data_IF_950651563436
#
_entry.id   IF_950651563436
#
_cell.length_a   1.000
_cell.length_b   1.000
_cell.length_c   1.000
_cell.angle_alpha   90.00
_cell.angle_beta   90.00
_cell.angle_gamma   90.00
#
_symmetry.space_group_name_H-M   'P 1'
#
loop_
_entity.id
_entity.type
_entity.pdbx_description
1 polymer ?
#
# COMPACT_ATOMS: atom_id res chain seq x y z
N UNK A 1 -18.32 10.49 -3.20
CA UNK A 1 -17.33 10.09 -3.82
C UNK A 1 -16.29 11.42 -4.50
N UNK A 2 -14.80 11.42 -3.82
CA UNK A 2 -14.07 12.92 -3.58
C UNK A 2 -13.59 13.04 -3.36
N UNK A 3 -12.87 13.94 -2.23
CA UNK A 3 -11.49 14.44 -1.77
C UNK A 3 -12.12 14.52 -0.12
N UNK A 4 -11.27 14.19 0.89
CA UNK A 4 -12.05 13.91 2.29
C UNK A 4 -10.28 14.15 3.05
N UNK A 5 -10.84 14.63 4.42
CA UNK A 5 -9.51 14.60 5.52
C UNK A 5 -9.86 13.29 6.47
N UNK A 6 -8.67 12.71 6.11
CA UNK A 6 -8.57 11.67 6.84
C UNK A 6 -7.62 11.80 8.18
N UNK A 7 -7.74 11.24 9.16
CA UNK A 7 -6.74 11.15 10.44
C UNK A 7 -6.28 9.97 10.12
N UNK A 8 -4.86 10.03 10.43
CA UNK A 8 -4.04 8.25 10.33
C UNK A 8 -4.73 7.51 11.69
N UNK A 9 -4.63 6.39 11.76
CA UNK A 9 -4.75 6.04 13.15
C UNK A 9 -2.87 5.99 13.67
N UNK A 10 -3.06 5.96 14.92
CA UNK A 10 -2.09 5.95 16.33
C UNK A 10 -0.98 4.37 15.30
N UNK A 11 -2.14 3.34 15.27
CA UNK A 11 -1.11 2.32 14.73
C UNK A 11 -1.01 2.44 13.17
N UNK A 12 -0.14 3.24 12.89
CA UNK A 12 0.56 2.97 11.77
C UNK A 12 1.65 3.19 11.75
N UNK A 13 2.78 3.16 10.52
CA UNK A 13 4.09 3.12 10.32
C UNK A 13 4.61 4.83 9.82
N UNK A 14 3.64 5.73 9.97
CA UNK A 14 4.74 7.00 10.17
C UNK A 14 5.06 7.38 11.35
N UNK A 15 5.85 8.04 11.06
CA UNK A 15 7.03 8.93 11.34
C UNK A 15 6.93 10.17 12.51
N UNK A 16 6.84 10.03 13.53
CA UNK A 16 6.79 11.77 14.32
C UNK A 16 7.97 11.86 15.07
N UNK A 17 8.47 12.89 15.04
CA UNK A 17 9.63 13.15 16.10
C UNK A 17 10.80 12.07 15.84
N UNK A 18 10.67 11.71 14.22
CA UNK A 18 11.85 10.27 14.18
C UNK A 18 11.10 8.76 14.37
N UNK A 19 10.52 8.71 15.24
CA UNK A 19 10.31 7.36 15.71
C UNK A 19 8.82 7.03 15.09
N UNK A 20 8.35 5.59 15.11
CA UNK A 20 7.50 5.12 14.27
C UNK A 20 6.20 4.98 15.13
N UNK A 21 5.45 5.51 14.47
CA UNK A 21 3.59 6.20 15.68
C UNK A 21 3.47 4.64 16.38
N UNK A 22 3.28 2.98 15.87
CA UNK A 22 3.09 2.08 16.63
C UNK A 22 4.09 1.94 17.68
N UNK A 23 5.05 2.03 17.45
CA UNK A 23 6.05 2.09 18.77
C UNK A 23 5.37 2.82 20.17
N UNK A 24 5.26 3.95 19.71
CA UNK A 24 4.53 5.23 20.75
C UNK A 24 3.66 4.60 21.40
N UNK A 25 2.44 4.26 20.50
CA UNK A 25 1.19 3.53 21.15
C UNK A 25 0.74 2.82 21.53
N UNK A 26 2.13 1.17 21.22
CA UNK A 26 2.04 0.16 21.95
C UNK A 26 2.97 0.78 23.27
N UNK A 27 3.11 1.83 24.14
CA UNK A 27 3.69 2.71 25.49
C UNK A 27 2.47 3.38 25.77
N UNK A 28 1.58 3.06 25.71
CA UNK A 28 0.76 4.14 25.92
C UNK A 28 0.43 5.34 25.26
N UNK A 29 1.64 6.18 24.65
CA UNK A 29 1.80 7.52 24.14
C UNK A 29 0.99 7.61 23.17
N UNK A 30 -0.01 8.81 23.53
CA UNK A 30 -1.01 9.60 22.31
C UNK A 30 -0.17 10.98 21.99
N UNK A 31 -0.16 10.96 20.41
CA UNK A 31 0.35 12.14 19.80
C UNK A 31 -0.82 12.70 18.78
N UNK A 32 -1.34 13.67 18.70
CA UNK A 32 -2.09 14.18 18.05
C UNK A 32 -1.45 14.71 16.05
N UNK A 33 -2.25 13.31 15.50
CA UNK A 33 -1.74 13.67 13.98
C UNK A 33 -2.68 14.73 13.32
N UNK A 34 -1.99 14.83 12.55
CA UNK A 34 -2.79 16.12 11.46
C UNK A 34 -3.55 15.22 10.21
N UNK A 35 -4.60 15.96 9.93
CA UNK A 35 -5.21 14.97 9.48
C UNK A 35 -4.59 15.15 8.08
N UNK A 36 -4.79 14.36 6.93
CA UNK A 36 -4.43 14.04 5.15
C UNK A 36 -5.06 14.02 4.84
N UNK A 37 -5.13 14.62 3.13
CA UNK A 37 -6.38 14.83 2.13
C UNK A 37 -6.06 13.70 1.39
N UNK A 38 -7.39 12.78 1.32
CA UNK A 38 -7.17 11.85 0.43
C UNK A 38 -8.42 11.91 -0.27
N UNK A 39 -8.59 10.94 -1.88
CA UNK A 39 -9.20 10.73 -2.57
C UNK A 39 -9.83 9.54 -2.37
N UNK A 40 -11.37 8.99 -2.80
CA UNK A 40 -12.12 8.36 -2.84
C UNK A 40 -12.83 8.19 -4.29
N UNK A 41 -12.48 7.25 -5.05
CA UNK A 41 -13.27 7.57 -6.29
C UNK A 41 -14.05 6.77 -6.75
N UNK A 42 -14.12 5.18 -5.85
CA UNK A 42 -15.00 4.25 -6.01
C UNK A 42 -15.37 3.86 -4.60
N UNK A 43 -16.57 3.63 -4.43
CA UNK A 43 -17.34 3.20 -3.52
C UNK A 43 -18.07 2.30 -3.18
N UNK A 44 -18.28 0.99 -3.04
CA UNK A 44 -19.50 0.15 -3.73
C UNK A 44 -19.94 -0.43 -2.15
N UNK A 45 -21.25 -0.83 -1.57
CA UNK A 45 -21.38 -1.31 -0.65
C UNK A 45 -22.00 -2.41 -1.14
N UNK A 46 -21.92 -3.34 -0.16
CA UNK A 46 -22.57 -4.66 -0.04
C UNK A 46 -23.58 -5.19 1.12
N UNK A 47 -24.54 -5.24 1.22
CA UNK A 47 -25.29 -5.45 2.45
C UNK A 47 -25.87 -6.72 2.29
N UNK A 48 -25.69 -7.96 2.94
CA UNK A 48 -26.58 -8.84 3.19
C UNK A 48 -27.67 -8.93 4.26
N UNK A 49 -29.08 -9.47 3.60
CA UNK A 49 -29.94 -9.19 4.54
C UNK A 49 -30.24 -10.12 5.77
N UNK A 50 -29.40 -11.40 5.69
CA UNK A 50 -29.21 -12.18 7.09
C UNK A 50 -28.00 -11.75 7.79
N UNK A 51 -27.10 -11.34 7.71
CA UNK A 51 -26.22 -11.09 8.12
C UNK A 51 -26.15 -9.34 8.01
N UNK A 52 -26.90 -8.61 9.41
CA UNK A 52 -27.15 -7.14 9.30
C UNK A 52 -26.61 -6.57 10.02
N UNK A 53 -24.85 -7.60 10.83
CA UNK A 53 -24.02 -6.30 11.59
C UNK A 53 -22.71 -6.45 10.26
N UNK A 54 -22.57 -7.52 9.61
CA UNK A 54 -21.62 -7.40 8.69
C UNK A 54 -22.31 -6.28 7.72
N UNK A 55 -20.97 -5.11 7.22
CA UNK A 55 -21.04 -4.73 6.24
C UNK A 55 -20.07 -5.14 5.04
N UNK A 56 -19.89 -5.45 3.21
CA UNK A 56 -18.89 -5.46 2.96
C UNK A 56 -18.90 -4.02 1.89
N UNK A 57 -17.77 -3.67 1.50
CA UNK A 57 -17.24 -2.19 0.61
C UNK A 57 -16.02 -2.80 0.15
N UNK A 58 -16.54 -2.31 -1.41
CA UNK A 58 -15.50 -2.26 -2.10
C UNK A 58 -14.96 -0.83 -2.27
N UNK A 59 -13.46 -0.56 -2.77
CA UNK A 59 -13.18 0.79 -2.53
C UNK A 59 -11.94 1.42 -3.23
N UNK A 60 -12.02 2.12 -3.87
CA UNK A 60 -11.17 2.49 -5.06
C UNK A 60 -10.25 3.97 -4.83
N UNK A 61 -9.64 4.27 -3.96
CA UNK A 61 -9.02 5.29 -3.14
C UNK A 61 -7.00 6.05 -3.29
N UNK A 62 -7.05 6.89 -3.05
CA UNK A 62 -5.60 6.99 -3.28
C UNK A 62 -4.27 6.89 -3.03
N UNK A 63 -3.44 6.70 -3.04
CA UNK A 63 -2.47 6.23 -2.20
C UNK A 63 -1.94 7.15 -0.87
N UNK A 64 -2.16 6.19 0.12
CA UNK A 64 -1.72 6.95 1.56
C UNK A 64 -3.50 6.72 2.87
N UNK A 65 -4.31 6.30 1.66
CA UNK A 65 -5.81 5.98 2.62
C UNK A 65 -5.82 4.74 3.30
N UNK A 66 -6.35 5.32 4.32
CA UNK A 66 -6.19 3.90 6.25
C UNK A 66 -7.85 3.31 6.05
N UNK A 67 -8.09 2.07 5.68
CA UNK A 67 -9.13 1.26 5.26
C UNK A 67 -9.93 1.69 6.39
N UNK A 68 -9.00 1.08 7.43
CA UNK A 68 -9.45 1.24 8.54
C UNK A 68 -10.09 2.76 9.61
N UNK A 69 -9.18 3.39 9.36
CA UNK A 69 -9.74 4.30 9.42
C UNK A 69 -11.09 5.11 9.20
N UNK A 70 -11.26 4.36 7.53
CA UNK A 70 -12.52 4.84 6.91
C UNK A 70 -13.76 4.19 6.94
N UNK A 71 -13.39 2.68 7.60
CA UNK A 71 -14.35 1.92 8.44
C UNK A 71 -14.76 2.68 9.90
N UNK A 72 -13.77 2.83 10.60
CA UNK A 72 -14.45 3.61 11.89
C UNK A 72 -14.99 5.01 11.70
N UNK A 73 -15.13 5.71 10.48
CA UNK A 73 -15.62 6.87 9.94
C UNK A 73 -16.94 6.57 9.58
N UNK A 74 -17.08 5.94 8.57
CA UNK A 74 -18.49 4.95 8.70
C UNK A 74 -19.84 4.97 9.56
N UNK A 75 -18.73 3.95 10.39
CA UNK A 75 -19.71 3.43 11.81
C UNK A 75 -20.19 4.93 12.39
N UNK A 76 -18.97 5.94 12.58
CA UNK A 76 -19.59 6.91 13.59
C UNK A 76 -20.61 7.92 12.89
N UNK A 77 -20.31 7.96 11.25
CA UNK A 77 -21.47 8.40 10.27
C UNK A 77 -23.06 7.89 10.51
N UNK A 78 -23.02 6.84 10.73
CA UNK A 78 -23.92 5.60 11.31
C UNK A 78 -24.33 5.76 12.09
N UNK A 79 -24.22 6.58 13.01
CA UNK A 79 -24.13 6.95 15.01
C UNK A 79 -23.64 5.33 15.60
N UNK A 80 -22.71 4.69 15.30
CA UNK A 80 -22.32 3.56 15.81
C UNK A 80 -20.68 3.62 16.12
N UNK A 81 -20.50 2.61 16.25
CA UNK A 81 -19.08 1.98 16.14
C UNK A 81 -18.73 0.85 15.01
N UNK A 82 -17.74 0.65 14.35
CA UNK A 82 -17.62 -0.45 13.23
C UNK A 82 -15.68 -0.34 12.99
N UNK A 83 -15.66 -1.51 13.36
CA UNK A 83 -13.73 -2.03 12.86
C UNK A 83 -13.93 -2.92 11.78
N UNK A 84 -12.76 -3.26 11.16
CA UNK A 84 -12.23 -4.22 10.50
C UNK A 84 -12.32 -5.36 10.76
N UNK A 85 -12.71 -6.34 10.38
CA UNK A 85 -12.71 -7.96 10.43
C UNK A 85 -11.83 -8.88 9.70
N UNK A 86 -12.20 -8.25 8.12
CA UNK A 86 -11.24 -8.78 7.17
C UNK A 86 -10.55 -7.33 6.09
N UNK A 87 -9.64 -7.40 5.58
CA UNK A 87 -9.06 -6.79 4.60
C UNK A 87 -8.62 -7.39 3.21
N UNK A 88 -9.19 -7.43 1.93
CA UNK A 88 -8.46 -7.65 1.01
C UNK A 88 -7.69 -6.43 -0.27
N UNK A 89 -6.77 -6.63 -0.22
CA UNK A 89 -6.51 -5.60 -1.59
C UNK A 89 -6.40 -6.28 -2.46
N UNK A 90 -7.45 -6.13 -3.64
CA UNK A 90 -7.62 -6.61 -4.97
C UNK A 90 -6.50 -6.41 -6.23
N UNK A 91 -6.09 -4.44 -5.82
CA UNK A 91 -5.19 -4.09 -7.27
C UNK A 91 -4.27 -3.03 -6.55
N UNK A 92 -3.23 -3.12 -7.08
CA UNK A 92 -2.64 -1.81 -7.00
C UNK A 92 -2.22 -0.76 -8.34
N UNK A 93 -2.91 0.17 -9.03
CA UNK A 93 -2.65 0.55 -10.26
C UNK A 93 -2.72 -0.37 -11.14
N UNK A 94 -2.19 -0.76 -12.07
CA UNK A 94 -2.72 -1.61 -13.16
C UNK A 94 -2.22 -3.02 -12.56
N UNK A 95 -1.52 -3.34 -11.31
CA UNK A 95 -1.49 -5.03 -10.83
C UNK A 95 -2.55 -5.19 -10.47
N UNK A 96 -2.91 -6.59 -10.52
CA UNK A 96 -4.14 -7.06 -9.96
C UNK A 96 -3.86 -8.25 -8.91
N UNK A 97 -4.43 -8.80 -7.61
CA UNK A 97 -4.03 -9.54 -7.29
C UNK A 97 -4.29 -11.31 -7.92
N UNK A 98 -5.11 -11.62 -8.90
CA UNK A 98 -5.28 -12.14 -9.80
C UNK A 98 -4.13 -12.66 -10.53
N UNK A 99 -3.16 -11.77 -10.88
CA UNK A 99 -1.91 -11.74 -11.46
C UNK A 99 -0.64 -12.05 -10.56
N UNK A 100 -0.99 -12.14 -9.19
CA UNK A 100 -0.18 -12.63 -8.35
C UNK A 100 0.49 -13.71 -7.90
N UNK A 101 1.54 -14.30 -8.21
CA UNK A 101 1.75 -15.23 -7.42
C UNK A 101 1.67 -15.79 -5.62
N UNK A 102 1.20 -17.09 -5.70
CA UNK A 102 1.01 -17.57 -4.19
C UNK A 102 2.35 -17.73 -3.82
N UNK A 103 2.58 -18.22 -2.84
CA UNK A 103 3.75 -18.60 -1.87
C UNK A 103 4.37 -19.83 -2.82
N UNK A 104 3.73 -21.04 -2.99
CA UNK A 104 4.38 -22.38 -3.48
C UNK A 104 4.58 -22.37 -5.05
N UNK A 105 3.80 -21.36 -5.74
CA UNK A 105 4.58 -20.59 -7.43
C UNK A 105 6.06 -20.04 -7.00
N UNK A 106 5.73 -19.07 -5.70
CA UNK A 106 7.22 -18.09 -5.74
C UNK A 106 8.32 -18.88 -5.35
N UNK A 107 8.08 -20.02 -4.53
CA UNK A 107 9.10 -20.86 -4.61
C UNK A 107 9.57 -21.34 -5.33
N UNK A 108 8.31 -21.86 -6.10
CA UNK A 108 8.88 -23.02 -7.44
C UNK A 108 9.89 -22.46 -8.48
N UNK A 109 9.12 -20.62 -8.73
CA UNK A 109 9.95 -19.88 -9.33
C UNK A 109 11.43 -19.35 -9.04
N UNK A 110 11.68 -19.47 -8.16
CA UNK A 110 13.15 -18.95 -7.30
C UNK A 110 14.32 -19.59 -7.32
N UNK A 111 13.79 -21.46 -7.01
CA UNK A 111 14.17 -22.65 -6.64
C UNK A 111 14.62 -23.16 -8.34
N UNK A 112 13.93 -22.88 -9.66
CA UNK A 112 14.10 -23.45 -10.42
C UNK A 112 15.36 -22.55 -11.43
N UNK A 113 15.44 -21.50 -10.78
CA UNK A 113 16.29 -20.27 -11.76
C UNK A 113 18.07 -20.10 -10.52
N UNK A 114 19.03 -20.15 -11.52
CA UNK A 114 20.42 -19.90 -10.82
C UNK A 114 20.46 -18.37 -11.31
N UNK A 115 20.13 -17.79 -11.77
CA UNK A 115 20.67 -16.48 -12.14
C UNK A 115 19.68 -15.14 -12.64
N UNK A 116 19.92 -13.94 -12.17
CA UNK A 116 18.90 -13.11 -11.92
C UNK A 116 18.60 -12.29 -13.15
N UNK A 117 19.14 -12.48 -14.39
CA UNK A 117 18.93 -12.13 -15.81
C UNK A 117 17.28 -12.93 -16.28
N UNK A 118 16.78 -13.58 -15.09
CA UNK A 118 15.69 -14.49 -16.11
C UNK A 118 13.94 -14.26 -15.28
N UNK A 119 14.38 -12.86 -14.28
CA UNK A 119 13.25 -12.57 -13.36
C UNK A 119 12.25 -12.08 -14.22
N UNK A 120 11.01 -12.52 -13.95
CA UNK A 120 9.68 -12.11 -14.72
C UNK A 120 8.76 -11.13 -14.57
N UNK A 121 9.49 -10.05 -13.95
CA UNK A 121 8.84 -8.57 -13.69
C UNK A 121 10.18 -7.79 -14.03
N UNK A 122 10.69 -7.27 -15.33
CA UNK A 122 11.67 -6.20 -15.67
C UNK A 122 11.76 -5.50 -14.41
N UNK A 123 13.14 -5.26 -13.55
CA UNK A 123 13.23 -4.50 -12.82
C UNK A 123 12.56 -2.95 -12.83
N UNK A 124 12.40 -2.50 -14.03
CA UNK A 124 11.76 -1.50 -14.83
C UNK A 124 10.17 -1.34 -14.26
N UNK A 125 9.73 -2.85 -14.32
CA UNK A 125 8.59 -2.96 -13.75
C UNK A 125 8.62 -2.60 -12.10
N UNK A 126 9.27 -3.61 -11.68
CA UNK A 126 9.27 -3.05 -10.45
C UNK A 126 9.56 -1.97 -9.52
N UNK A 127 9.82 -0.62 -10.86
CA UNK A 127 10.27 0.64 -10.21
C UNK A 127 8.50 1.19 -11.07
N UNK A 128 7.80 0.85 -11.80
CA UNK A 128 7.04 1.70 -12.37
C UNK A 128 5.71 1.30 -10.84
N UNK A 129 5.36 0.13 -10.31
CA UNK A 129 4.60 0.01 -9.06
C UNK A 129 5.10 1.32 -8.13
N UNK A 130 6.26 2.20 -8.44
CA UNK A 130 6.63 2.91 -7.01
C UNK A 130 7.48 4.28 -7.70
N UNK A 131 6.10 4.62 -8.65
CA UNK A 131 5.99 6.16 -9.27
C UNK A 131 7.05 6.78 -9.77
N UNK A 132 7.63 7.07 -11.53
CA UNK A 132 7.61 8.43 -12.12
C UNK A 132 7.84 8.29 -13.73
N UNK A 133 6.34 8.73 -14.22
CA UNK A 133 6.57 9.04 -15.57
C UNK A 133 7.70 10.05 -16.12
N UNK A 134 8.49 9.41 -16.81
CA UNK A 134 9.74 10.60 -17.67
C UNK A 134 10.64 10.91 -16.65
N UNK A 135 11.57 9.80 -16.69
CA UNK A 135 13.45 10.05 -16.93
C UNK A 135 13.92 9.26 -17.37
N UNK A 136 14.52 9.34 -18.36
CA UNK A 136 15.53 7.94 -19.42
C UNK A 136 16.84 8.41 -19.07
N UNK A 137 17.19 7.20 -18.77
CA UNK A 137 18.70 7.29 -18.24
C UNK A 137 19.54 6.86 -19.74
N UNK A 138 19.43 7.97 -20.37
CA UNK A 138 20.77 7.60 -21.88
C UNK A 138 22.31 7.69 -20.95
N UNK A 139 22.62 6.55 -21.40
CA UNK A 139 24.48 6.34 -21.01
C UNK A 139 25.17 6.55 -20.18
N UNK A 140 25.75 5.70 -19.47
CA UNK A 140 26.90 5.59 -18.46
C UNK A 140 27.08 4.47 -18.87
N UNK A 141 27.66 3.62 -20.09
CA UNK A 141 28.93 2.77 -20.27
C UNK A 141 30.08 4.02 -21.22
N UNK A 142 31.11 4.13 -20.23
CA UNK A 142 32.62 4.57 -20.84
C UNK A 142 33.16 4.59 -20.02
N UNK A 143 34.24 3.52 -20.98
CA UNK A 143 35.30 2.68 -20.66
C UNK A 143 36.08 3.26 -20.18
N UNK A 144 36.85 3.52 -18.97
CA UNK A 144 38.24 3.37 -18.25
C UNK A 144 38.64 2.64 -17.54
N UNK A 145 39.78 1.90 -18.25
CA UNK A 145 41.08 2.32 -18.21
C UNK A 145 42.22 1.74 -17.32
N UNK A 146 42.99 0.85 -17.74
CA UNK A 146 44.50 0.39 -16.90
C UNK A 146 45.17 1.48 -16.24
N UNK A 147 45.18 0.65 -14.66
CA UNK A 147 47.09 1.49 -14.18
C UNK A 147 47.09 2.64 -13.83
N UNK A 148 47.48 2.84 -12.74
CA UNK A 148 48.67 3.25 -12.37
C UNK A 148 48.88 3.89 -10.08
N UNK A 149 50.53 3.26 -10.21
CA UNK A 149 50.80 4.01 -8.57
C UNK A 149 50.44 4.64 -7.76
N UNK A 150 50.72 4.53 -6.77
CA UNK A 150 51.52 5.15 -5.60
C UNK A 150 51.46 4.38 -4.55
#
# INVERSE_FOLDING_TARGET
>A
MGEIWQVPPMFSAIKVGGEKMYDKARRGESVELSPRRISIYKFDIERSLEDRQNLIFRVTCSKGTYIRSLCADLGKALRSCAHLTALRRDSIGDYSVNDAWNFDELQEQITKRDTYENWPCPLEDCFRAQLFPDMWWTEALSTHGRGASR
#
